data_IF_221235179773
#
_entry.id   IF_221235179773
#
_cell.length_a   1.000
_cell.length_b   1.000
_cell.length_c   1.000
_cell.angle_alpha   90.00
_cell.angle_beta   90.00
_cell.angle_gamma   90.00
#
_symmetry.space_group_name_H-M   'P 1'
#
loop_
_entity.id
_entity.type
_entity.pdbx_description
1 polymer ?
#
# COMPACT_ATOMS: atom_id res chain seq x y z
N UNK A 1 -6.25 -5.68 50.07
CA UNK A 1 -5.57 -6.39 48.95
C UNK A 1 -5.67 -4.91 47.76
N UNK A 2 -4.47 -4.70 47.57
CA UNK A 2 -3.79 -3.82 46.58
C UNK A 2 -4.38 -2.97 45.77
N UNK A 3 -4.80 -1.56 46.41
CA UNK A 3 -4.39 -0.62 45.81
C UNK A 3 -3.35 -0.05 44.98
N UNK A 4 -3.44 -0.40 43.32
CA UNK A 4 -2.21 0.28 42.79
C UNK A 4 -1.76 1.61 43.01
N UNK A 5 -1.07 2.33 43.46
CA UNK A 5 -0.40 3.77 43.76
C UNK A 5 0.02 3.99 42.38
N UNK A 6 -0.33 4.11 41.35
CA UNK A 6 0.80 4.69 40.43
C UNK A 6 1.04 6.50 40.85
N UNK A 7 2.18 6.72 40.66
CA UNK A 7 2.73 7.79 41.27
C UNK A 7 2.18 9.00 40.32
N UNK A 8 1.33 10.01 40.88
CA UNK A 8 0.58 11.18 40.41
C UNK A 8 1.96 11.65 39.18
N UNK A 9 3.36 11.59 39.84
CA UNK A 9 4.16 12.29 39.11
C UNK A 9 4.90 11.54 37.43
N UNK A 10 4.37 10.20 37.26
CA UNK A 10 4.47 9.52 36.30
C UNK A 10 3.63 9.86 35.30
N UNK A 11 1.89 10.03 35.58
CA UNK A 11 1.09 10.16 34.92
C UNK A 11 1.14 11.51 34.12
N UNK A 12 1.74 12.24 35.12
CA UNK A 12 1.95 13.93 34.53
C UNK A 12 3.37 13.92 33.57
N UNK A 13 4.68 13.12 33.82
CA UNK A 13 5.41 12.67 32.76
C UNK A 13 4.94 12.29 31.40
N UNK A 14 4.05 11.25 31.54
CA UNK A 14 3.43 10.50 30.63
C UNK A 14 2.92 12.12 29.57
N UNK A 15 1.97 12.75 30.40
CA UNK A 15 1.18 13.40 29.96
C UNK A 15 1.77 14.52 29.07
N UNK A 16 3.06 15.24 29.92
CA UNK A 16 3.73 16.13 28.90
C UNK A 16 4.52 15.89 27.94
N UNK A 17 5.48 13.98 27.70
CA UNK A 17 5.44 13.70 26.42
C UNK A 17 4.68 13.67 25.19
N UNK A 18 3.00 13.10 25.78
CA UNK A 18 2.39 13.22 25.07
C UNK A 18 2.16 14.61 24.38
N UNK A 19 1.82 15.34 24.80
CA UNK A 19 1.44 17.01 24.28
C UNK A 19 2.99 17.29 23.69
N UNK A 20 3.96 17.03 24.32
CA UNK A 20 5.30 17.09 23.05
C UNK A 20 5.17 16.32 22.07
N UNK A 21 4.58 15.28 21.86
CA UNK A 21 4.49 14.77 20.60
C UNK A 21 3.63 15.37 20.02
N UNK A 22 2.46 15.60 20.23
CA UNK A 22 1.28 16.06 19.72
C UNK A 22 1.50 17.16 18.89
N UNK A 23 2.16 18.23 19.41
CA UNK A 23 2.07 19.64 19.56
C UNK A 23 3.59 19.45 17.61
N UNK A 24 4.65 18.52 17.94
CA UNK A 24 5.30 18.18 16.72
C UNK A 24 4.66 17.90 16.20
N UNK A 25 3.59 16.53 15.82
CA UNK A 25 2.80 16.02 14.93
C UNK A 25 2.15 16.91 14.23
N UNK A 26 1.27 18.41 14.96
CA UNK A 26 0.53 19.10 14.39
C UNK A 26 1.26 20.22 13.52
N UNK A 27 2.72 20.19 13.82
CA UNK A 27 3.67 20.84 12.95
C UNK A 27 3.88 20.36 11.72
N UNK A 28 4.64 19.32 12.15
CA UNK A 28 4.32 18.45 10.44
C UNK A 28 3.16 17.95 9.62
N UNK A 29 2.53 17.96 9.98
CA UNK A 29 1.03 18.27 9.55
C UNK A 29 0.88 19.29 8.79
N UNK A 30 1.03 20.47 9.23
CA UNK A 30 0.52 21.91 8.87
C UNK A 30 1.82 22.12 7.40
N UNK A 31 2.61 21.36 7.15
CA UNK A 31 3.96 21.10 6.34
C UNK A 31 3.46 20.29 5.22
N UNK A 32 3.02 19.22 5.65
CA UNK A 32 2.36 18.51 4.59
C UNK A 32 1.10 18.74 3.82
N UNK A 33 2.00 18.57 1.88
CA UNK A 33 0.79 19.48 1.71
C UNK A 33 0.25 17.64 1.00
N UNK A 34 -1.10 17.22 0.71
CA UNK A 34 -2.00 16.40 0.44
C UNK A 34 -2.43 16.38 -0.75
N UNK A 35 -2.35 15.46 -1.75
CA UNK A 35 -3.07 15.16 -2.73
C UNK A 35 -4.22 14.19 -2.40
N UNK A 36 -5.16 14.61 -3.61
CA UNK A 36 -5.92 13.54 -3.74
C UNK A 36 -6.16 13.06 -5.51
N UNK A 37 -5.52 12.34 -5.60
CA UNK A 37 -5.66 11.96 -7.19
C UNK A 37 -6.96 10.78 -7.31
N UNK A 38 -8.03 11.62 -8.31
CA UNK A 38 -9.45 10.83 -8.83
C UNK A 38 -9.25 10.40 -10.39
N UNK A 39 -10.32 9.42 -10.63
CA UNK A 39 -10.42 9.12 -11.81
C UNK A 39 -11.03 7.54 -11.81
N UNK A 40 -11.65 7.13 -12.93
CA UNK A 40 -12.50 5.56 -13.04
C UNK A 40 -11.77 4.48 -12.21
N UNK A 41 -12.34 3.36 -12.27
CA UNK A 41 -11.14 2.04 -12.22
C UNK A 41 -10.86 2.07 -13.26
N UNK A 42 -9.28 1.39 -12.43
CA UNK A 42 -7.97 1.01 -13.56
C UNK A 42 -7.60 1.60 -14.02
N UNK A 43 -7.77 3.37 -14.29
CA UNK A 43 -7.79 4.68 -14.55
C UNK A 43 -5.96 5.16 -14.58
N UNK A 44 -5.30 3.86 -13.84
CA UNK A 44 -3.70 4.25 -13.78
C UNK A 44 -3.22 5.09 -12.64
N UNK A 45 -4.26 5.39 -11.56
CA UNK A 45 -3.97 6.40 -10.39
C UNK A 45 -3.09 5.31 -9.78
N UNK A 46 -3.29 4.60 -9.32
CA UNK A 46 -1.88 3.83 -8.57
C UNK A 46 -0.24 3.78 -9.33
N UNK A 47 -0.55 3.48 -10.95
CA UNK A 47 0.79 4.25 -11.74
C UNK A 47 1.59 4.94 -11.43
N UNK A 48 0.31 6.62 -11.00
CA UNK A 48 1.12 7.38 -11.13
C UNK A 48 1.88 7.45 -9.99
N UNK A 49 0.97 7.55 -8.56
CA UNK A 49 1.61 6.95 -7.27
C UNK A 49 3.04 6.16 -7.36
N UNK A 50 2.93 5.42 -7.92
CA UNK A 50 4.57 4.36 -8.24
C UNK A 50 5.40 5.16 -9.06
N UNK A 51 5.02 6.06 -9.65
CA UNK A 51 6.17 6.69 -10.57
C UNK A 51 6.66 8.14 -10.05
N UNK A 52 5.66 8.28 -9.27
CA UNK A 52 6.30 9.60 -7.82
C UNK A 52 7.27 9.33 -6.70
N UNK A 53 6.78 8.12 -6.43
CA UNK A 53 7.97 7.66 -5.32
C UNK A 53 8.92 7.08 -6.35
N UNK A 54 9.35 6.49 -7.62
CA UNK A 54 10.31 6.40 -8.19
C UNK A 54 11.21 7.87 -8.49
N UNK A 55 10.76 8.87 -8.78
CA UNK A 55 11.05 10.29 -9.09
C UNK A 55 11.91 10.72 -7.53
N UNK A 56 10.80 11.10 -6.86
CA UNK A 56 11.37 11.91 -5.74
C UNK A 56 11.83 11.25 -4.49
N UNK A 57 11.97 9.75 -4.62
CA UNK A 57 12.30 9.15 -2.92
C UNK A 57 14.02 8.46 -3.98
N UNK A 58 14.70 9.24 -3.17
CA UNK A 58 16.30 8.84 -4.06
C UNK A 58 16.76 7.24 -3.76
N UNK A 59 16.29 6.58 -2.56
CA UNK A 59 16.32 5.19 -2.83
C UNK A 59 15.30 4.28 -3.51
N UNK A 60 14.47 5.00 -4.37
CA UNK A 60 13.20 4.00 -5.15
C UNK A 60 12.62 3.29 -4.26
N UNK A 61 12.77 1.50 -4.94
CA UNK A 61 12.06 1.01 -4.08
C UNK A 61 13.00 0.16 -3.16
N UNK A 62 12.97 -0.39 -2.01
CA UNK A 62 13.44 -1.15 -1.44
C UNK A 62 13.37 -2.97 -1.43
N UNK A 63 14.56 -3.54 -1.07
CA UNK A 63 14.41 -4.74 -1.78
C UNK A 63 12.63 -5.76 -0.54
N UNK A 64 12.65 -5.60 0.46
CA UNK A 64 11.45 -5.46 1.35
C UNK A 64 10.45 -5.31 0.19
N UNK A 65 10.33 -4.27 -0.11
CA UNK A 65 9.15 -3.89 -0.60
C UNK A 65 8.86 -4.75 -2.01
N UNK A 66 10.06 -4.59 -3.14
CA UNK A 66 9.69 -5.47 -4.62
C UNK A 66 9.65 -7.16 -4.21
N UNK A 67 9.93 -8.04 -2.45
CA UNK A 67 9.58 -8.72 -1.91
C UNK A 67 8.26 -9.09 -1.64
N UNK A 68 7.48 -8.12 -1.14
CA UNK A 68 6.14 -7.91 -1.32
C UNK A 68 5.02 -7.94 -2.15
N UNK A 69 5.89 -6.94 -3.34
CA UNK A 69 5.20 -6.99 -4.48
C UNK A 69 4.97 -8.53 -5.58
N UNK A 70 6.04 -9.52 -5.11
CA UNK A 70 6.04 -10.37 -5.94
C UNK A 70 4.99 -11.66 -5.60
N UNK A 71 3.83 -11.80 -4.36
CA UNK A 71 2.67 -12.45 -5.00
C UNK A 71 1.93 -11.55 -5.41
N UNK A 72 1.17 -10.54 -5.62
CA UNK A 72 0.59 -9.45 -6.29
C UNK A 72 0.87 -10.22 -7.32
N UNK A 73 2.57 -10.16 -8.08
CA UNK A 73 3.09 -10.31 -9.54
C UNK A 73 2.08 -11.80 -10.04
N UNK A 74 2.40 -12.84 -9.24
CA UNK A 74 2.04 -14.12 -9.60
C UNK A 74 0.32 -14.06 -9.32
N UNK A 75 -0.39 -13.71 -8.16
CA UNK A 75 -1.78 -13.60 -8.30
C UNK A 75 -1.72 -12.66 -9.96
N UNK A 76 -1.67 -11.66 -10.34
CA UNK A 76 -1.99 -10.96 -11.30
C UNK A 76 -1.59 -11.86 -12.53
N UNK A 77 -0.76 -12.25 -12.89
CA UNK A 77 -0.11 -13.47 -13.85
C UNK A 77 -1.36 -14.66 -13.92
N UNK A 78 -1.96 -15.09 -12.98
CA UNK A 78 -2.92 -16.35 -12.61
C UNK A 78 -3.63 -15.74 -13.40
N UNK A 79 -4.89 -14.62 -12.85
CA UNK A 79 -5.75 -14.08 -12.82
C UNK A 79 -5.84 -13.52 -14.62
N UNK A 80 -4.63 -12.88 -14.89
CA UNK A 80 -4.89 -12.66 -16.58
C UNK A 80 -4.35 -13.90 -17.59
N UNK A 81 -4.22 -14.76 -17.00
CA UNK A 81 -4.24 -16.30 -18.11
C UNK A 81 -5.37 -17.08 -18.03
N UNK A 82 -6.26 -17.08 -16.40
CA UNK A 82 -7.68 -17.58 -15.99
C UNK A 82 -8.26 -16.45 -17.17
N UNK A 83 -8.16 -15.35 -17.56
CA UNK A 83 -9.31 -14.44 -17.92
C UNK A 83 -8.92 -14.69 -19.50
N UNK A 84 -8.24 -14.76 -19.92
CA UNK A 84 -7.69 -15.13 -21.11
C UNK A 84 -8.08 -16.46 -21.20
N UNK A 85 -8.42 -17.66 -20.78
CA UNK A 85 -8.83 -18.61 -21.27
C UNK A 85 -10.20 -18.87 -20.90
N UNK A 86 -10.85 -18.31 -20.09
CA UNK A 86 -12.46 -18.12 -19.96
C UNK A 86 -12.44 -17.07 -21.25
N UNK A 87 -12.11 -16.41 -21.87
CA UNK A 87 -12.47 -15.17 -23.57
C UNK A 87 -12.25 -16.10 -24.74
N UNK A 88 -11.38 -16.82 -24.72
CA UNK A 88 -11.43 -18.07 -25.31
C UNK A 88 -12.98 -19.06 -25.67
N UNK A 89 -12.64 -19.51 -24.15
CA UNK A 89 -13.86 -20.55 -24.71
C UNK A 89 -15.45 -19.66 -25.33
N UNK A 90 -15.59 -18.50 -24.46
CA UNK A 90 -16.95 -17.90 -25.19
C UNK A 90 -16.95 -17.27 -25.82
N UNK A 91 -15.17 -17.08 -26.87
CA UNK A 91 -15.14 -16.89 -28.32
C UNK A 91 -14.89 -17.91 -29.42
N UNK A 92 -14.76 -18.80 -28.65
CA UNK A 92 -14.81 -20.44 -29.30
C UNK A 92 -13.46 -20.58 -30.63
N UNK A 93 -12.34 -19.77 -29.30
CA UNK A 93 -10.97 -19.97 -29.95
C UNK A 93 -10.29 -20.94 -29.92
N UNK A 94 -10.16 -22.26 -30.47
CA UNK A 94 -9.31 -23.07 -30.16
C UNK A 94 -8.14 -23.00 -30.25
N UNK A 95 -7.32 -23.43 -28.90
CA UNK A 95 -5.81 -24.15 -28.96
C UNK A 95 -5.58 -24.55 -30.34
N UNK A 96 -4.34 -23.41 -30.71
CA UNK A 96 -3.23 -23.90 -31.57
C UNK A 96 -2.75 -25.82 -31.33
N UNK A 97 -2.70 -25.84 -30.26
CA UNK A 97 -2.33 -26.90 -29.60
C UNK A 97 -3.48 -27.74 -29.08
N UNK A 98 -4.10 -28.69 -29.74
CA UNK A 98 -5.20 -29.57 -28.88
C UNK A 98 -5.11 -30.39 -28.36
N UNK A 99 -3.44 -30.75 -27.64
CA UNK A 99 -3.05 -31.57 -26.52
C UNK A 99 -3.15 -30.54 -25.40
N UNK A 100 -3.56 -29.11 -25.34
CA UNK A 100 -3.33 -28.02 -23.99
C UNK A 100 -5.10 -27.43 -24.20
N UNK A 101 -5.74 -28.11 -24.33
CA UNK A 101 -7.35 -27.69 -24.41
C UNK A 101 -7.52 -28.76 -23.03
#
# INVERSE_FOLDING_TARGET
MFGCCIPRDQSKQTNKMINEALERDKKEMHVESKLLLLGAGESGKSTVVKQMKIIFNENGYTTDECLRFKPVIFSNTIQSMLAILQAMNRLQISFANPIRQ
#
